data_IF_594261576699
#
_entry.id   IF_594261576699
#
_cell.length_a   1.000
_cell.length_b   1.000
_cell.length_c   1.000
_cell.angle_alpha   90.00
_cell.angle_beta   90.00
_cell.angle_gamma   90.00
#
_symmetry.space_group_name_H-M   'P 1'
#
loop_
_entity.id
_entity.type
_entity.pdbx_description
1 polymer ?
#
# COMPACT_ATOMS: atom_id res chain seq x y z
N UNK A 1 19.73 -61.11 -26.58
CA UNK A 1 20.10 -59.55 -25.16
C UNK A 1 19.48 -58.65 -26.22
N UNK A 2 18.85 -58.00 -26.14
CA UNK A 2 18.31 -56.31 -26.62
C UNK A 2 18.49 -55.36 -25.26
N UNK A 3 19.74 -55.01 -24.86
CA UNK A 3 19.29 -53.65 -23.39
C UNK A 3 18.56 -52.52 -24.20
N UNK A 4 17.61 -51.84 -23.99
CA UNK A 4 16.89 -51.00 -24.15
C UNK A 4 17.63 -49.75 -23.36
N UNK A 5 17.72 -48.87 -23.89
CA UNK A 5 18.56 -47.89 -23.14
C UNK A 5 17.74 -46.63 -22.82
N UNK A 6 17.26 -46.33 -21.63
CA UNK A 6 16.22 -45.69 -21.27
C UNK A 6 16.83 -44.11 -21.31
N UNK A 7 17.38 -43.18 -22.17
CA UNK A 7 17.53 -41.75 -22.02
C UNK A 7 16.39 -40.84 -20.71
N UNK A 8 17.08 -40.59 -19.72
CA UNK A 8 16.07 -39.64 -18.86
C UNK A 8 16.26 -38.26 -19.30
N UNK A 9 15.18 -37.67 -19.44
CA UNK A 9 15.36 -36.30 -19.94
C UNK A 9 15.27 -35.19 -18.13
N UNK A 10 16.51 -35.02 -17.70
CA UNK A 10 16.49 -34.06 -16.74
C UNK A 10 15.76 -32.45 -17.55
N UNK A 11 13.98 -32.58 -16.85
CA UNK A 11 13.45 -31.47 -16.68
C UNK A 11 14.26 -29.80 -16.04
N UNK A 12 14.86 -28.74 -17.15
CA UNK A 12 15.67 -27.70 -16.52
C UNK A 12 15.09 -27.34 -16.03
N UNK A 13 14.40 -27.10 -14.43
CA UNK A 13 13.94 -26.40 -13.82
C UNK A 13 13.83 -24.76 -14.68
N UNK A 14 12.63 -24.22 -14.93
CA UNK A 14 12.04 -22.95 -15.71
C UNK A 14 12.77 -21.66 -14.22
N UNK A 15 13.52 -20.95 -14.23
CA UNK A 15 13.38 -19.81 -13.69
C UNK A 15 12.66 -18.68 -13.77
N UNK A 16 11.62 -19.16 -13.14
CA UNK A 16 10.34 -17.77 -13.18
C UNK A 16 11.10 -16.66 -12.50
N UNK A 17 11.14 -15.45 -13.10
CA UNK A 17 11.36 -14.07 -12.83
C UNK A 17 9.88 -13.38 -12.52
N UNK A 18 10.30 -12.60 -11.23
CA UNK A 18 8.98 -12.00 -11.03
C UNK A 18 9.71 -10.64 -10.61
N UNK A 19 8.80 -9.46 -11.18
CA UNK A 19 9.47 -8.21 -10.79
C UNK A 19 8.96 -7.42 -9.70
N UNK A 20 9.20 -6.42 -9.20
CA UNK A 20 8.92 -5.45 -7.72
C UNK A 20 8.93 -3.66 -8.87
N UNK A 21 8.56 -3.01 -8.44
CA UNK A 21 9.05 -1.70 -8.91
C UNK A 21 8.90 -1.34 -7.22
N UNK A 22 10.01 -0.19 -7.18
CA UNK A 22 10.63 0.41 -5.98
C UNK A 22 10.59 1.54 -5.95
N UNK A 23 10.32 2.42 -5.61
CA UNK A 23 10.55 4.20 -5.52
C UNK A 23 11.12 4.47 -4.19
N UNK A 24 11.94 5.58 -4.08
CA UNK A 24 12.49 6.50 -2.83
C UNK A 24 12.68 7.31 -3.12
N UNK A 25 12.71 8.12 -1.70
CA UNK A 25 12.48 9.97 -1.92
C UNK A 25 13.69 10.71 -2.68
N UNK A 26 15.02 10.06 -3.42
CA UNK A 26 15.93 10.66 -4.28
C UNK A 26 15.45 10.38 -5.48
N UNK A 27 14.33 10.20 -5.74
CA UNK A 27 13.72 10.47 -7.35
C UNK A 27 13.51 9.14 -7.78
N UNK A 28 14.54 7.63 -7.95
CA UNK A 28 14.36 6.74 -8.09
C UNK A 28 12.98 6.22 -8.99
N UNK A 29 13.03 5.50 -9.48
CA UNK A 29 12.02 4.55 -9.52
C UNK A 29 13.11 3.17 -10.12
N UNK A 30 12.93 2.33 -9.49
CA UNK A 30 14.08 0.99 -8.90
C UNK A 30 13.51 0.00 -9.59
N UNK A 31 13.40 -1.19 -11.01
CA UNK A 31 12.61 -2.46 -10.99
C UNK A 31 14.07 -3.43 -10.37
N UNK A 32 13.25 -4.41 -9.49
CA UNK A 32 13.86 -5.49 -9.17
C UNK A 32 13.02 -6.62 -9.64
N UNK A 33 14.08 -7.99 -9.79
CA UNK A 33 13.81 -9.03 -10.09
C UNK A 33 14.14 -9.90 -9.18
N UNK A 34 13.27 -10.89 -8.94
CA UNK A 34 13.16 -11.53 -8.15
C UNK A 34 13.34 -13.13 -9.24
N UNK A 35 14.36 -14.12 -8.53
CA UNK A 35 14.62 -15.35 -9.10
C UNK A 35 14.68 -16.41 -8.31
N UNK A 36 14.45 -17.38 -8.54
CA UNK A 36 14.52 -18.56 -7.31
C UNK A 36 15.20 -19.97 -8.56
N UNK A 37 16.42 -20.18 -7.89
CA UNK A 37 16.94 -21.67 -8.33
C UNK A 37 17.54 -22.66 -7.18
N UNK A 38 17.37 -23.44 -7.41
CA UNK A 38 17.52 -24.79 -6.55
C UNK A 38 17.03 -24.06 -4.86
N UNK A 39 16.13 -23.38 -4.82
CA UNK A 39 15.56 -23.22 -3.43
C UNK A 39 16.41 -21.73 -2.92
N UNK A 40 17.10 -21.42 -3.40
CA UNK A 40 18.31 -20.15 -3.82
C UNK A 40 17.51 -18.66 -4.20
N UNK A 41 17.22 -17.66 -3.75
CA UNK A 41 16.11 -16.65 -3.96
C UNK A 41 17.38 -15.55 -4.73
N UNK A 42 17.11 -14.90 -5.25
CA UNK A 42 18.17 -13.47 -5.87
C UNK A 42 17.27 -13.00 -6.09
N UNK A 43 17.34 -11.25 -5.68
CA UNK A 43 16.64 -9.85 -5.90
C UNK A 43 18.13 -9.36 -6.49
N UNK A 44 17.86 -9.00 -7.67
CA UNK A 44 18.47 -8.41 -8.39
C UNK A 44 18.02 -6.59 -9.17
N UNK A 45 18.74 -5.74 -9.15
CA UNK A 45 18.15 -4.66 -9.77
C UNK A 45 18.65 -4.94 -11.36
N UNK A 46 17.51 -4.51 -12.15
CA UNK A 46 17.56 -4.85 -13.27
C UNK A 46 17.26 -4.16 -14.42
N UNK A 47 16.65 -2.77 -13.66
CA UNK A 47 16.42 -1.19 -14.51
C UNK A 47 16.06 -0.05 -13.30
N UNK A 48 16.64 0.97 -13.38
CA UNK A 48 16.50 2.30 -12.79
C UNK A 48 16.15 3.28 -13.98
N UNK A 49 15.47 4.36 -13.21
CA UNK A 49 14.77 5.72 -14.39
C UNK A 49 14.99 6.93 -12.76
N UNK A 50 15.01 7.49 -13.26
CA UNK A 50 14.68 8.69 -12.54
C UNK A 50 13.33 10.15 -13.30
N UNK A 51 12.61 9.69 -13.97
CA UNK A 51 11.67 10.00 -15.31
C UNK A 51 10.63 10.50 -13.99
N UNK A 52 10.48 9.84 -12.88
CA UNK A 52 8.89 9.73 -11.42
C UNK A 52 8.96 11.65 -11.68
N UNK A 53 10.22 12.49 -10.85
CA UNK A 53 10.38 13.68 -10.53
C UNK A 53 10.45 13.52 -9.37
N UNK A 54 11.16 14.33 -8.20
CA UNK A 54 11.54 14.43 -7.17
C UNK A 54 10.62 13.70 -5.99
N UNK A 55 11.21 13.33 -5.06
CA UNK A 55 10.12 12.82 -4.19
C UNK A 55 9.11 11.76 -4.48
N UNK A 56 9.16 10.62 -5.52
CA UNK A 56 8.43 9.63 -5.41
C UNK A 56 8.05 8.71 -4.37
N UNK A 57 6.83 8.70 -3.57
CA UNK A 57 6.50 8.04 -2.44
C UNK A 57 5.27 7.31 -2.57
N UNK A 58 4.52 6.66 -3.98
CA UNK A 58 3.53 5.85 -4.31
C UNK A 58 3.61 5.41 -5.72
N UNK A 59 3.80 4.36 -6.25
CA UNK A 59 3.35 3.27 -6.77
C UNK A 59 2.31 3.12 -7.38
N UNK A 60 1.27 3.43 -8.30
CA UNK A 60 -0.03 2.70 -8.22
C UNK A 60 0.03 1.65 -9.71
N UNK A 61 0.04 0.64 -9.66
CA UNK A 61 0.14 -0.41 -10.89
C UNK A 61 -1.54 -0.22 -11.62
N UNK A 62 -1.48 -0.46 -12.83
CA UNK A 62 -2.60 -1.23 -13.89
C UNK A 62 -2.54 -2.25 -14.86
N UNK A 63 -2.17 -3.18 -13.51
CA UNK A 63 -1.53 -4.31 -14.48
C UNK A 63 -1.90 -4.94 -16.16
N UNK A 64 -3.71 -4.96 -15.80
CA UNK A 64 -4.21 -4.87 -17.30
C UNK A 64 -3.73 -4.30 -18.42
N UNK A 65 -3.10 -2.81 -17.80
CA UNK A 65 -3.15 -1.88 -19.52
C UNK A 65 -1.70 -2.22 -19.29
N UNK A 66 -0.52 -2.62 -18.63
CA UNK A 66 0.90 -2.41 -18.28
C UNK A 66 1.20 -1.06 -17.65
N UNK A 67 0.56 -0.11 -17.06
CA UNK A 67 0.72 1.04 -16.79
C UNK A 67 1.43 0.79 -15.50
N UNK A 68 1.99 1.95 -14.70
CA UNK A 68 2.47 2.28 -13.61
C UNK A 68 2.36 3.84 -13.59
N UNK A 69 1.46 4.89 -12.45
CA UNK A 69 1.72 5.49 -11.51
C UNK A 69 2.11 5.83 -10.95
N UNK A 70 2.99 6.95 -10.61
CA UNK A 70 3.72 7.51 -9.97
C UNK A 70 3.67 8.79 -9.39
N UNK A 71 3.23 8.96 -8.24
CA UNK A 71 2.97 9.56 -7.24
C UNK A 71 4.59 10.60 -6.46
N UNK A 72 4.79 12.03 -6.91
CA UNK A 72 5.80 12.45 -6.23
C UNK A 72 5.46 13.96 -5.53
N UNK A 73 5.59 13.77 -4.11
CA UNK A 73 5.61 14.50 -3.08
C UNK A 73 5.72 15.76 -3.43
N UNK A 74 7.01 16.07 -3.98
CA UNK A 74 7.62 17.31 -3.93
C UNK A 74 8.08 18.08 -2.78
N UNK A 75 8.77 17.49 -1.79
CA UNK A 75 8.92 18.00 -0.37
C UNK A 75 9.24 19.07 -0.51
N UNK A 76 10.43 19.35 -1.19
CA UNK A 76 11.26 20.90 -1.37
C UNK A 76 10.58 22.09 -2.42
N UNK A 77 9.15 21.60 -2.78
CA UNK A 77 9.12 22.36 -4.35
C UNK A 77 7.31 23.02 -3.82
N UNK A 78 7.09 24.00 -4.26
CA UNK A 78 5.19 23.91 -4.21
C UNK A 78 4.24 22.80 -4.34
N UNK A 79 4.94 22.27 -5.51
CA UNK A 79 3.50 21.42 -5.64
C UNK A 79 4.37 19.55 -6.15
N UNK A 80 3.40 19.12 -5.76
CA UNK A 80 3.63 17.29 -6.21
C UNK A 80 3.81 17.52 -7.73
N UNK A 81 3.67 15.89 -8.11
CA UNK A 81 3.42 15.98 -9.45
C UNK A 81 2.69 14.54 -9.55
N UNK A 82 2.24 14.10 -10.94
CA UNK A 82 1.99 12.32 -11.14
C UNK A 82 2.80 12.28 -12.44
N UNK A 83 3.10 11.04 -12.44
CA UNK A 83 3.90 10.59 -13.43
C UNK A 83 3.57 9.08 -14.04
N UNK A 84 3.59 9.19 -15.41
CA UNK A 84 3.07 7.86 -15.78
C UNK A 84 4.29 7.48 -16.78
N UNK A 85 4.10 5.75 -16.44
CA UNK A 85 5.16 4.55 -17.56
C UNK A 85 4.47 3.87 -18.31
N UNK A 86 4.77 3.05 -19.29
CA UNK A 86 3.96 1.77 -19.26
C UNK A 86 5.11 1.05 -18.85
N UNK A 87 4.83 -0.51 -18.46
CA UNK A 87 5.69 -1.21 -18.01
C UNK A 87 5.87 -2.28 -19.54
N UNK A 88 7.25 -2.72 -19.96
CA UNK A 88 8.04 -2.94 -20.67
C UNK A 88 7.44 -4.86 -20.05
N UNK A 89 7.80 -5.66 -20.78
CA UNK A 89 7.58 -7.52 -20.72
C UNK A 89 8.91 -7.49 -19.90
N UNK A 90 10.27 -6.61 -19.66
CA UNK A 90 11.42 -6.91 -18.98
C UNK A 90 11.27 -6.04 -18.09
N UNK A 91 10.46 -5.85 -17.35
CA UNK A 91 10.13 -4.69 -16.37
C UNK A 91 10.94 -3.62 -16.50
N UNK A 92 11.68 -2.93 -18.09
CA UNK A 92 11.90 -1.72 -17.96
C UNK A 92 10.69 -0.78 -18.15
N UNK A 93 10.63 0.47 -17.82
CA UNK A 93 10.03 1.56 -17.44
C UNK A 93 10.10 2.63 -18.74
N UNK A 94 9.26 3.13 -19.70
CA UNK A 94 9.25 3.74 -20.56
C UNK A 94 8.19 4.74 -20.10
N UNK A 95 8.78 6.58 -19.77
CA UNK A 95 7.86 7.13 -19.00
C UNK A 95 7.40 7.98 -20.61
N UNK A 96 5.94 8.42 -19.86
CA UNK A 96 5.04 8.88 -21.15
C UNK A 96 4.61 10.47 -20.62
N UNK A 97 4.45 10.64 -19.57
CA UNK A 97 3.99 11.95 -19.18
C UNK A 97 4.40 12.47 -17.48
N UNK A 98 4.67 13.38 -17.19
CA UNK A 98 4.51 14.07 -15.91
C UNK A 98 3.71 15.05 -15.56
N UNK A 99 2.92 15.36 -14.69
CA UNK A 99 2.59 16.93 -14.71
C UNK A 99 1.97 16.92 -13.25
N UNK A 100 2.58 18.44 -12.99
CA UNK A 100 2.54 18.85 -11.68
C UNK A 100 1.21 19.35 -11.16
N UNK A 101 0.64 18.67 -9.93
CA UNK A 101 -0.76 18.98 -9.10
C UNK A 101 -0.25 19.76 -7.69
N UNK A 102 -1.42 19.18 -6.92
CA UNK A 102 -1.09 19.34 -5.39
C UNK A 102 -0.18 19.33 -4.35
N UNK A 103 0.32 19.70 -3.94
CA UNK A 103 1.45 18.96 -3.01
C UNK A 103 1.23 18.06 -2.60
N UNK A 104 2.15 17.27 -2.23
CA UNK A 104 2.18 15.95 -1.68
C UNK A 104 0.99 15.03 -2.01
N UNK A 105 1.03 14.39 -2.99
CA UNK A 105 0.50 13.49 -3.78
C UNK A 105 0.95 11.70 -2.98
N UNK A 106 0.22 11.59 -2.08
CA UNK A 106 1.41 10.24 -1.30
C UNK A 106 0.43 9.08 -1.36
N UNK A 107 -0.61 9.04 -2.24
CA UNK A 107 -1.43 7.49 -2.42
C UNK A 107 -2.31 8.28 -3.84
N UNK A 108 -2.82 7.16 -4.16
CA UNK A 108 -3.73 7.04 -5.26
C UNK A 108 -4.25 6.04 -5.52
N UNK A 109 -5.38 5.92 -6.11
CA UNK A 109 -6.43 4.88 -6.74
C UNK A 109 -7.30 4.74 -7.64
N UNK A 110 -7.45 4.10 -8.61
CA UNK A 110 -7.81 3.99 -10.09
C UNK A 110 -9.20 3.43 -9.79
N UNK A 111 -10.12 4.04 -10.19
CA UNK A 111 -11.80 4.05 -9.86
C UNK A 111 -12.40 4.04 -11.63
N UNK A 112 -13.90 3.80 -11.58
CA UNK A 112 -14.57 3.59 -12.56
C UNK A 112 -14.48 2.22 -13.14
N UNK A 113 -15.38 2.27 -14.91
CA UNK A 113 -15.36 0.80 -14.81
C UNK A 113 -14.18 0.09 -15.52
N UNK A 114 -13.90 -1.17 -15.48
CA UNK A 114 -13.14 -1.77 -15.77
C UNK A 114 -12.65 -1.69 -17.86
N UNK A 115 -14.17 -1.63 -18.05
CA UNK A 115 -13.85 -1.72 -19.54
C UNK A 115 -14.30 0.04 -19.98
N UNK A 116 -14.65 0.93 -19.40
CA UNK A 116 -15.18 1.87 -19.77
C UNK A 116 -14.35 3.19 -18.92
N UNK A 117 -14.56 4.34 -18.73
CA UNK A 117 -13.98 5.51 -18.72
C UNK A 117 -13.23 5.06 -16.82
N UNK A 118 -12.45 5.72 -16.88
CA UNK A 118 -11.41 5.17 -15.45
C UNK A 118 -10.53 6.33 -15.13
N UNK A 119 -10.64 7.05 -13.99
CA UNK A 119 -10.01 7.58 -13.35
C UNK A 119 -8.61 7.58 -12.15
N UNK A 120 -7.82 8.58 -12.17
CA UNK A 120 -7.44 8.00 -10.63
C UNK A 120 -7.21 9.03 -9.77
N UNK A 121 -7.78 8.61 -8.14
CA UNK A 121 -8.50 9.49 -7.19
C UNK A 121 -6.93 9.89 -6.53
N UNK A 122 -6.33 10.79 -5.96
CA UNK A 122 -4.98 11.37 -5.35
C UNK A 122 -4.83 11.83 -3.60
N UNK A 123 -4.86 11.19 -3.16
CA UNK A 123 -4.92 12.01 -1.78
C UNK A 123 -3.49 12.91 -1.70
N UNK A 124 -3.60 14.25 -1.14
CA UNK A 124 -2.97 15.23 -0.81
C UNK A 124 -2.59 15.53 0.55
N UNK A 125 -1.44 14.93 0.77
CA UNK A 125 -0.85 14.97 2.46
C UNK A 125 -0.97 16.38 2.81
N UNK A 126 0.21 17.15 2.30
CA UNK A 126 0.80 18.70 2.48
C UNK A 126 -0.23 19.54 1.98
N UNK A 127 -1.31 19.48 1.10
CA UNK A 127 -1.86 20.13 0.18
C UNK A 127 -3.34 20.26 0.67
N UNK A 128 -3.71 19.09 1.65
CA UNK A 128 -5.14 18.92 2.67
C UNK A 128 -6.15 18.89 1.51
N UNK A 129 -5.97 18.27 0.47
CA UNK A 129 -7.26 17.85 -0.90
C UNK A 129 -6.83 16.39 -1.15
N UNK A 130 -8.01 16.42 -2.04
CA UNK A 130 -8.18 15.15 -2.73
C UNK A 130 -8.87 15.81 -4.30
N UNK A 131 -7.86 15.04 -5.60
CA UNK A 131 -7.92 15.37 -7.00
C UNK A 131 -8.28 14.18 -7.61
N UNK A 132 -8.80 14.34 -9.07
CA UNK A 132 -9.29 13.44 -9.67
C UNK A 132 -8.71 13.48 -11.04
N UNK A 133 -8.18 12.59 -11.72
CA UNK A 133 -7.70 12.32 -13.12
C UNK A 133 -7.99 11.74 -13.73
N UNK A 134 -8.35 12.51 -15.56
CA UNK A 134 -9.48 11.15 -16.05
C UNK A 134 -8.13 10.83 -16.57
N UNK A 135 -8.39 9.10 -17.02
CA UNK A 135 -7.17 8.07 -17.65
C UNK A 135 -7.88 8.35 -19.11
N UNK A 136 -7.00 9.20 -19.87
CA UNK A 136 -7.35 8.89 -21.50
C UNK A 136 -6.80 7.89 -22.35
N UNK A 137 -5.95 7.01 -21.56
CA UNK A 137 -5.45 5.84 -21.93
C UNK A 137 -4.71 6.10 -22.41
N UNK A 138 -3.63 4.87 -22.83
CA UNK A 138 -1.99 4.63 -22.74
C UNK A 138 -1.60 5.25 -22.26
N UNK A 139 -1.32 5.38 -20.47
CA UNK A 139 -0.72 6.05 -19.95
C UNK A 139 -1.12 7.73 -19.80
N UNK A 140 -1.24 8.40 -20.76
CA UNK A 140 -2.35 9.62 -20.39
C UNK A 140 -3.21 9.90 -19.63
N UNK A 141 -3.73 10.88 -18.87
CA UNK A 141 -4.38 11.59 -17.71
C UNK A 141 -4.53 13.08 -18.06
N UNK A 142 -5.70 13.48 -18.08
CA UNK A 142 -5.91 15.13 -17.70
C UNK A 142 -7.03 15.12 -15.97
N UNK A 143 -6.56 16.72 -15.67
CA UNK A 143 -7.17 16.88 -14.42
C UNK A 143 -8.14 16.67 -14.61
N UNK A 144 -9.65 16.67 -13.43
CA UNK A 144 -10.87 16.31 -13.47
C UNK A 144 -11.33 17.12 -12.81
N UNK A 145 -10.78 17.43 -11.17
CA UNK A 145 -11.23 18.09 -10.44
C UNK A 145 -10.30 18.31 -8.95
N UNK A 146 -10.43 19.33 -7.92
CA UNK A 146 -9.88 19.06 -6.85
C UNK A 146 -11.26 19.56 -5.95
N UNK A 147 -10.32 19.10 -4.72
CA UNK A 147 -11.28 19.00 -3.08
C UNK A 147 -10.76 19.79 -2.57
N UNK A 148 -10.72 20.33 -2.04
CA UNK A 148 -9.44 21.28 -0.49
C UNK A 148 -10.72 21.04 0.29
N UNK A 149 -9.61 21.55 1.48
CA UNK A 149 -10.23 21.40 2.82
C UNK A 149 -9.41 21.81 3.60
N UNK A 150 -9.72 22.21 5.03
CA UNK A 150 -9.34 23.57 5.77
C UNK A 150 -10.03 22.63 7.23
N UNK A 151 -8.94 22.81 8.16
CA UNK A 151 -9.49 23.06 9.47
C UNK A 151 -9.56 24.45 10.36
N UNK A 152 -10.97 24.80 11.09
CA UNK A 152 -11.06 26.01 11.53
C UNK A 152 -9.74 26.11 12.65
N UNK A 153 -9.71 25.06 13.21
CA UNK A 153 -8.57 25.05 14.36
C UNK A 153 -7.59 23.92 14.14
N UNK A 154 -6.41 23.58 14.62
CA UNK A 154 -5.80 22.08 15.00
C UNK A 154 -6.36 21.44 15.35
N UNK A 155 -5.79 19.75 15.35
CA UNK A 155 -6.41 18.69 16.02
C UNK A 155 -5.69 18.62 17.05
N UNK A 156 -6.13 17.62 18.20
CA UNK A 156 -5.62 17.13 19.25
C UNK A 156 -3.75 17.28 19.44
N UNK A 157 -3.13 16.87 18.20
CA UNK A 157 -1.55 17.00 17.86
C UNK A 157 -1.03 17.90 17.04
N UNK A 158 -0.87 19.26 17.63
CA UNK A 158 -1.20 20.85 16.49
C UNK A 158 -0.16 20.43 15.76
N UNK A 159 1.32 19.19 16.00
CA UNK A 159 2.24 19.45 15.62
C UNK A 159 2.23 18.27 14.31
N UNK A 160 1.48 17.37 14.36
CA UNK A 160 0.96 16.52 13.26
C UNK A 160 -0.65 17.09 12.43
N UNK A 161 -1.19 17.49 13.38
CA UNK A 161 -2.90 17.93 12.71
C UNK A 161 -3.32 19.41 12.53
N UNK A 162 -2.18 20.05 12.20
CA UNK A 162 -2.03 21.52 11.88
C UNK A 162 -3.48 21.77 10.68
N UNK A 163 -3.03 20.94 9.58
CA UNK A 163 -4.46 21.41 8.96
C UNK A 163 -4.81 19.87 8.62
N UNK A 164 -5.72 19.73 7.40
CA UNK A 164 -5.96 18.49 6.82
C UNK A 164 -4.75 17.68 6.12
N UNK A 165 -4.98 16.32 6.58
CA UNK A 165 -3.55 15.43 5.68
C UNK A 165 -4.32 14.07 5.65
N UNK A 166 -4.99 14.16 3.72
CA UNK A 166 -5.44 12.97 3.28
C UNK A 166 -4.06 12.03 3.32
N UNK A 167 -4.20 10.60 3.68
CA UNK A 167 -3.05 10.66 3.58
C UNK A 167 -3.24 8.60 2.63
N UNK A 168 -4.64 8.33 2.29
CA UNK A 168 -4.58 7.44 1.32
C UNK A 168 -6.13 7.30 0.60
N UNK A 169 -6.07 7.18 -1.07
CA UNK A 169 -7.43 6.95 -1.22
C UNK A 169 -7.47 5.35 -1.80
N UNK A 170 -8.93 4.97 -1.27
CA UNK A 170 -9.54 3.46 -1.76
C UNK A 170 -10.46 3.30 -1.82
N UNK A 171 -10.98 2.01 -3.18
CA UNK A 171 -12.18 1.84 -3.42
C UNK A 171 -12.90 0.68 -2.65
N UNK A 172 -14.07 1.28 -2.30
CA UNK A 172 -14.60 0.11 -1.55
C UNK A 172 -14.73 -1.28 -2.45
N UNK A 173 -15.23 -2.65 -2.12
CA UNK A 173 -14.99 -3.69 -2.82
C UNK A 173 -16.23 -3.31 -4.09
N UNK A 174 -17.21 -2.51 -3.72
CA UNK A 174 -18.57 -2.67 -4.89
C UNK A 174 -17.54 -1.44 -5.78
N UNK A 175 -16.83 -0.87 -5.72
CA UNK A 175 -16.48 0.12 -7.00
C UNK A 175 -17.13 1.17 -6.38
N UNK A 176 -18.14 1.10 -6.07
CA UNK A 176 -19.09 2.87 -6.22
C UNK A 176 -18.72 3.99 -5.11
N UNK A 177 -17.67 3.46 -3.91
CA UNK A 177 -16.99 4.74 -3.18
C UNK A 177 -15.87 4.57 -3.44
N UNK A 178 -15.13 5.73 -2.59
CA UNK A 178 -13.80 5.90 -2.68
C UNK A 178 -13.66 6.78 -1.23
N UNK A 179 -13.05 6.32 -0.23
CA UNK A 179 -12.45 6.34 1.32
C UNK A 179 -11.35 6.68 0.83
N UNK A 180 -11.21 8.15 1.96
CA UNK A 180 -9.86 8.77 1.95
C UNK A 180 -9.36 8.45 3.54
N UNK A 181 -8.63 8.15 4.45
CA UNK A 181 -7.85 8.63 5.61
C UNK A 181 -7.58 9.75 5.58
N UNK A 182 -7.98 10.89 6.71
CA UNK A 182 -7.53 12.05 6.14
C UNK A 182 -6.60 12.22 8.33
N UNK A 183 -5.81 12.83 8.36
CA UNK A 183 -4.63 12.05 9.50
C UNK A 183 -4.64 13.43 10.29
N UNK A 184 -4.66 14.41 9.50
CA UNK A 184 -4.87 15.61 10.22
C UNK A 184 -6.16 16.39 10.87
N UNK A 185 -7.43 15.56 10.22
CA UNK A 185 -8.74 16.09 10.57
C UNK A 185 -8.86 14.71 11.37
N UNK A 186 -8.70 13.25 11.91
CA UNK A 186 -9.34 12.67 12.40
C UNK A 186 -10.65 12.22 11.60
N UNK A 187 -10.48 11.74 10.14
CA UNK A 187 -11.76 12.17 9.35
C UNK A 187 -11.24 10.66 8.60
N UNK A 188 -12.21 10.06 7.90
CA UNK A 188 -12.61 8.87 6.47
C UNK A 188 -13.25 10.40 5.88
N UNK A 189 -13.03 10.82 5.02
CA UNK A 189 -13.73 10.97 4.00
C UNK A 189 -14.31 10.01 2.30
N UNK A 190 -15.60 10.40 2.41
CA UNK A 190 -16.63 9.39 1.51
C UNK A 190 -16.71 9.88 0.43
N UNK A 191 -16.61 9.18 -0.93
CA UNK A 191 -17.15 10.16 -1.77
C UNK A 191 -18.01 8.98 -2.67
N UNK A 192 -18.84 9.19 -3.52
CA UNK A 192 -19.66 8.63 -4.43
C UNK A 192 -19.05 9.06 -5.94
N UNK A 193 -19.21 9.10 -7.04
CA UNK A 193 -19.24 9.53 -8.21
C UNK A 193 -19.83 9.20 -8.91
N UNK A 194 -20.10 10.25 -9.91
CA UNK A 194 -20.75 10.25 -11.40
C UNK A 194 -20.20 9.29 -12.08
N UNK A 195 -20.82 8.51 -13.14
CA UNK A 195 -20.44 7.71 -13.77
C UNK A 195 -20.18 8.02 -15.49
N UNK A 196 -20.96 9.22 -15.70
CA UNK A 196 -20.60 10.03 -16.73
C UNK A 196 -19.10 10.63 -17.09
N UNK A 197 -19.05 11.67 -15.94
CA UNK A 197 -17.91 12.36 -15.52
C UNK A 197 -16.95 12.48 -14.77
N UNK A 198 -16.69 10.96 -13.91
CA UNK A 198 -16.41 10.44 -13.02
C UNK A 198 -15.96 11.51 -12.19
N UNK A 199 -16.66 12.90 -11.47
CA UNK A 199 -16.94 13.28 -10.80
C UNK A 199 -16.75 13.33 -9.57
N UNK A 200 -15.89 13.07 -8.20
CA UNK A 200 -16.55 13.01 -7.04
C UNK A 200 -17.41 13.90 -6.93
N UNK A 201 -17.87 12.87 -5.59
CA UNK A 201 -19.31 13.77 -4.61
C UNK A 201 -19.33 13.47 -3.50
N UNK A 202 -18.88 14.20 -2.63
CA UNK A 202 -18.88 14.19 -1.21
C UNK A 202 -20.25 13.58 -0.65
N UNK A 203 -19.77 12.84 0.75
CA UNK A 203 -20.68 12.01 1.14
C UNK A 203 -20.26 12.53 2.88
N UNK A 204 -21.38 11.74 3.63
CA UNK A 204 -20.98 12.19 5.42
C UNK A 204 -19.59 11.63 6.11
N UNK A 205 -18.90 11.51 6.23
CA UNK A 205 -17.64 11.31 6.52
C UNK A 205 -17.94 10.48 7.97
N UNK A 206 -16.83 9.28 7.98
CA UNK A 206 -16.51 8.24 9.29
C UNK A 206 -15.23 9.73 9.76
N UNK A 207 -15.97 9.88 11.31
CA UNK A 207 -15.30 10.72 12.27
C UNK A 207 -14.51 9.40 13.29
N UNK A 208 -13.50 9.67 12.97
CA UNK A 208 -12.62 9.20 13.94
C UNK A 208 -12.25 9.52 15.21
N UNK A 209 -11.89 9.15 16.47
CA UNK A 209 -11.45 9.13 17.91
C UNK A 209 -10.50 10.70 17.66
N UNK A 210 -10.61 11.65 18.35
CA UNK A 210 -9.81 12.89 18.31
C UNK A 210 -8.17 12.14 18.68
N UNK A 211 -7.26 12.81 18.13
CA UNK A 211 -5.90 12.31 18.06
C UNK A 211 -5.11 10.94 17.82
N UNK A 212 -6.18 10.71 16.44
CA UNK A 212 -6.13 9.05 16.22
C UNK A 212 -5.26 9.14 15.03
N UNK A 213 -5.42 10.62 14.18
CA UNK A 213 -4.39 10.46 12.61
C UNK A 213 -4.85 9.13 11.85
N UNK A 214 -6.19 8.87 11.49
CA UNK A 214 -6.19 7.65 10.40
C UNK A 214 -5.75 7.67 9.07
N UNK A 215 -4.47 6.72 8.84
CA UNK A 215 -3.58 6.76 7.56
C UNK A 215 -4.04 5.91 6.56
N UNK A 216 -3.74 5.11 6.39
CA UNK A 216 -4.36 3.71 5.80
C UNK A 216 -5.23 2.63 6.28
N UNK A 217 -5.60 2.24 4.98
CA UNK A 217 -7.24 1.44 5.23
C UNK A 217 -6.71 -0.22 4.56
N UNK A 218 -7.92 -0.67 4.84
CA UNK A 218 -7.93 -2.27 3.73
C UNK A 218 -9.86 -2.42 4.03
N UNK A 219 -10.38 -2.65 3.02
CA UNK A 219 -11.36 -3.64 2.89
C UNK A 219 -11.10 -4.80 2.92
N UNK A 220 -12.20 -5.69 4.28
CA UNK A 220 -12.64 -7.35 3.72
C UNK A 220 -13.47 -7.82 3.80
N UNK A 221 -14.08 -8.43 3.41
CA UNK A 221 -15.11 -9.46 3.44
C UNK A 221 -14.78 -11.33 3.59
N UNK A 222 -15.16 -11.50 4.65
CA UNK A 222 -14.68 -12.92 4.82
C UNK A 222 -15.21 -13.96 3.81
N UNK A 223 -15.80 -13.65 2.64
CA UNK A 223 -16.03 -14.49 1.31
C UNK A 223 -15.68 -14.09 0.07
N UNK A 224 -14.08 -13.12 0.82
CA UNK A 224 -13.39 -12.62 -0.68
C UNK A 224 -13.85 -11.59 -1.63
N UNK A 225 -15.07 -11.42 -1.54
CA UNK A 225 -15.96 -10.78 -2.35
C UNK A 225 -16.92 -9.97 -1.87
N UNK A 226 -17.30 -8.98 -2.60
CA UNK A 226 -18.88 -8.18 -1.86
C UNK A 226 -20.23 -9.09 -2.21
N UNK A 227 -20.72 -9.62 -1.00
CA UNK A 227 -21.94 -10.50 -1.18
C UNK A 227 -22.88 -9.87 -1.03
N UNK A 228 -24.52 -10.55 -1.43
CA UNK A 228 -25.65 -10.09 -0.75
C UNK A 228 -25.58 -10.86 0.66
N UNK A 229 -25.91 -10.35 1.78
CA UNK A 229 -26.04 -10.55 3.18
C UNK A 229 -24.66 -11.34 3.54
N UNK A 230 -23.59 -10.76 2.88
CA UNK A 230 -22.49 -10.86 3.67
C UNK A 230 -21.55 -9.18 4.36
N UNK A 231 -21.09 -9.37 5.62
CA UNK A 231 -21.05 -7.75 6.31
C UNK A 231 -19.47 -7.43 5.51
N UNK A 232 -18.90 -6.63 4.90
CA UNK A 232 -18.05 -5.63 4.59
C UNK A 232 -17.43 -5.06 6.18
N UNK A 233 -16.27 -5.06 6.06
CA UNK A 233 -15.87 -4.54 7.14
C UNK A 233 -14.62 -3.80 6.54
N UNK A 234 -14.44 -2.78 7.36
CA UNK A 234 -12.86 -1.54 7.13
C UNK A 234 -12.15 -1.45 8.01
N UNK A 235 -10.88 -2.07 7.94
CA UNK A 235 -9.82 -1.98 9.18
C UNK A 235 -8.97 -0.76 8.88
N UNK A 236 -9.11 0.02 9.35
CA UNK A 236 -8.28 1.60 9.17
C UNK A 236 -7.28 1.60 10.56
N UNK A 237 -5.89 1.75 10.05
CA UNK A 237 -4.94 2.09 11.07
C UNK A 237 -4.61 3.47 11.45
N UNK A 238 -4.19 3.94 12.36
CA UNK A 238 -4.13 4.88 13.12
C UNK A 238 -2.84 5.31 13.81
N UNK A 239 -2.12 6.38 12.69
CA UNK A 239 -0.57 6.30 12.82
C UNK A 239 -0.36 6.95 14.49
N UNK A 240 -0.96 8.19 15.04
CA UNK A 240 -0.99 8.92 16.20
C UNK A 240 -1.16 8.00 17.56
N UNK A 241 -2.40 7.23 17.51
CA UNK A 241 -2.45 6.61 18.25
C UNK A 241 -2.04 5.11 18.23
N UNK A 242 -1.49 4.44 17.23
CA UNK A 242 -0.65 3.30 17.31
C UNK A 242 -1.67 2.13 17.44
N UNK A 243 -2.74 2.45 16.28
CA UNK A 243 -4.60 1.86 17.04
C UNK A 243 -4.52 0.79 15.15
N UNK A 244 -5.04 0.06 15.32
CA UNK A 244 -6.50 -0.35 14.43
C UNK A 244 -7.89 -0.34 14.70
N UNK A 245 -8.29 0.33 13.85
CA UNK A 245 -9.82 -0.08 14.18
C UNK A 245 -10.82 -0.81 13.16
N UNK A 246 -11.45 -1.40 13.51
CA UNK A 246 -12.23 -2.72 12.60
C UNK A 246 -14.00 -1.72 12.60
N UNK A 247 -14.29 -1.63 11.34
CA UNK A 247 -15.60 -1.58 11.59
C UNK A 247 -16.68 -2.65 10.33
N UNK A 248 -17.88 -2.66 10.92
CA UNK A 248 -18.70 -3.44 10.07
C UNK A 248 -19.26 -2.26 9.11
N UNK A 249 -19.57 -2.42 7.97
CA UNK A 249 -19.77 -1.31 6.72
C UNK A 249 -21.31 -1.63 6.25
N UNK A 250 -22.17 -0.83 6.28
CA UNK A 250 -23.49 -0.77 5.87
C UNK A 250 -23.63 0.44 4.87
N UNK A 251 -23.94 -0.33 3.79
CA UNK A 251 -24.38 0.62 2.29
C UNK A 251 -26.18 0.61 2.49
N UNK A 252 -25.93 2.02 2.37
CA UNK A 252 -27.10 3.07 2.53
C UNK A 252 -27.62 2.98 1.36
N UNK A 253 -29.22 2.63 1.14
CA UNK A 253 -30.16 2.71 -0.14
C UNK A 253 -29.71 3.88 -1.03
N UNK A 254 -30.37 3.34 -2.27
CA UNK A 254 -29.98 5.15 -3.48
C UNK A 254 -28.60 5.73 -3.67
N UNK A 255 -27.67 4.68 -3.17
CA UNK A 255 -26.20 5.22 -3.25
C UNK A 255 -26.29 6.64 -1.95
N UNK A 256 -26.54 6.57 -0.87
CA UNK A 256 -26.59 7.53 -0.23
C UNK A 256 -25.37 7.39 1.15
N UNK A 257 -24.58 7.07 0.41
CA UNK A 257 -23.78 6.34 1.23
C UNK A 257 -23.17 5.21 2.31
N UNK A 258 -21.92 5.53 3.12
CA UNK A 258 -21.45 4.40 3.88
C UNK A 258 -22.33 4.67 5.55
N UNK A 259 -22.19 4.04 6.33
CA UNK A 259 -22.44 3.82 8.06
C UNK A 259 -21.18 3.02 8.05
N UNK A 260 -21.14 3.11 9.56
CA UNK A 260 -19.75 2.51 10.25
C UNK A 260 -20.08 1.82 11.37
N UNK A 261 -19.94 0.84 11.88
CA UNK A 261 -20.24 0.21 13.32
C UNK A 261 -19.06 -0.43 14.02
N UNK A 262 -18.04 0.39 14.73
CA UNK A 262 -16.79 -0.39 15.38
C UNK A 262 -17.13 -1.77 15.91
N UNK A 263 -16.49 -2.46 15.29
CA UNK A 263 -16.63 -3.53 15.54
C UNK A 263 -15.24 -4.16 16.75
N UNK A 264 -13.80 -3.83 16.25
CA UNK A 264 -12.76 -3.99 16.99
C UNK A 264 -12.05 -2.69 17.06
N UNK A 265 -11.45 -2.79 18.16
CA UNK A 265 -10.54 -1.43 18.11
C UNK A 265 -9.19 -2.07 19.47
N UNK A 266 -7.97 -2.13 18.95
CA UNK A 266 -6.59 -2.62 19.66
C UNK A 266 -5.24 -1.72 19.13
N UNK A 267 -4.74 -1.78 20.12
CA UNK A 267 -2.91 -1.33 19.60
C UNK A 267 -2.95 -2.77 18.18
N UNK A 268 -1.63 -1.66 17.56
CA UNK A 268 -0.79 -2.91 16.35
C UNK A 268 0.15 -3.62 17.03
N UNK A 269 0.45 -3.52 18.13
CA UNK A 269 0.83 -4.76 19.31
C UNK A 269 -0.04 -5.30 20.01
N UNK A 270 -1.38 -5.48 19.82
CA UNK A 270 -2.04 -6.30 21.06
C UNK A 270 -1.59 -5.68 22.57
N UNK A 271 -1.74 -7.06 22.74
CA UNK A 271 -0.62 -7.38 24.39
C UNK A 271 0.54 -7.12 24.86
N UNK A 272 1.24 -6.82 23.71
CA UNK A 272 2.41 -6.75 23.69
C UNK A 272 2.89 -5.30 24.14
N UNK A 273 4.16 -5.17 24.65
CA UNK A 273 4.45 -3.91 24.70
C UNK A 273 4.83 -3.27 23.74
N UNK A 274 4.07 -1.05 23.53
CA UNK A 274 3.77 -0.64 22.29
C UNK A 274 4.99 0.47 22.57
N UNK A 275 6.07 0.34 21.42
CA UNK A 275 7.05 1.18 21.93
C UNK A 275 6.68 2.63 21.96
N UNK A 276 7.27 3.80 22.70
CA UNK A 276 6.86 4.98 22.81
C UNK A 276 7.85 5.49 21.03
N UNK A 277 6.31 6.45 20.39
CA UNK A 277 6.39 7.10 19.25
C UNK A 277 6.10 5.49 18.28
N UNK A 278 5.84 4.73 17.94
CA UNK A 278 5.52 3.52 17.63
C UNK A 278 4.63 4.36 16.21
N UNK A 279 4.53 4.12 14.85
CA UNK A 279 3.88 5.23 14.05
C UNK A 279 3.42 3.72 13.20
N UNK A 280 2.33 3.49 12.76
CA UNK A 280 2.24 2.46 12.28
C UNK A 280 1.64 3.01 11.10
N UNK A 281 1.77 1.89 9.72
CA UNK A 281 2.01 2.81 8.07
C UNK A 281 0.84 2.08 7.23
N UNK A 282 1.70 1.10 6.68
CA UNK A 282 0.86 0.00 5.67
C UNK A 282 -0.25 -0.62 6.44
N UNK A 283 -0.96 -1.30 5.66
CA UNK A 283 -1.80 -2.28 6.05
C UNK A 283 -2.28 -3.03 4.75
N UNK A 284 -2.41 -4.27 4.91
CA UNK A 284 -2.72 -5.33 3.99
C UNK A 284 -3.98 -6.69 4.58
N UNK A 285 -4.83 -6.78 3.69
CA UNK A 285 -5.27 -8.14 3.84
C UNK A 285 -4.78 -9.41 2.79
N UNK A 286 -4.52 -10.36 3.20
CA UNK A 286 -3.42 -11.00 3.13
C UNK A 286 -4.64 -11.96 1.62
N UNK A 287 -4.14 -12.10 0.34
CA UNK A 287 -4.49 -12.62 -0.74
C UNK A 287 -5.22 -13.86 -0.38
N UNK A 288 -4.66 -14.91 0.20
CA UNK A 288 -5.74 -15.83 0.86
C UNK A 288 -6.74 -15.60 1.97
N UNK A 289 -7.09 -14.17 2.31
CA UNK A 289 -8.60 -13.42 2.95
C UNK A 289 -8.54 -13.93 4.29
N UNK A 290 -7.40 -14.36 4.66
CA UNK A 290 -7.40 -14.87 6.37
C UNK A 290 -6.75 -13.79 7.26
N UNK A 291 -5.81 -13.57 6.72
CA UNK A 291 -4.86 -12.17 7.13
C UNK A 291 -4.90 -11.08 7.20
N UNK A 292 -4.60 -9.84 8.42
CA UNK A 292 -4.34 -8.15 8.14
C UNK A 292 -3.07 -8.47 8.41
N UNK A 293 -2.24 -7.58 7.86
CA UNK A 293 -0.83 -7.52 7.93
C UNK A 293 -0.20 -6.02 8.49
N UNK A 294 0.20 -5.28 9.35
CA UNK A 294 0.34 -4.14 9.21
C UNK A 294 1.81 -4.26 9.67
N UNK A 295 2.76 -2.58 9.21
CA UNK A 295 3.74 -2.31 9.52
C UNK A 295 3.97 -1.49 10.42
N UNK A 296 4.86 -1.48 10.94
CA UNK A 296 4.94 -0.46 12.20
C UNK A 296 6.34 0.08 12.52
N UNK A 297 6.25 1.06 11.90
CA UNK A 297 7.87 2.57 12.25
C UNK A 297 8.42 2.46 13.79
N UNK A 298 9.69 3.02 14.04
CA UNK A 298 10.00 3.32 14.89
C UNK A 298 10.18 1.91 16.64
N UNK A 299 10.20 1.11 15.85
CA UNK A 299 10.11 -0.06 16.72
C UNK A 299 11.92 -0.57 16.46
N UNK A 300 12.92 -0.22 17.31
CA UNK A 300 14.00 -0.68 17.47
C UNK A 300 13.95 -1.71 18.04
N UNK A 301 13.72 -2.31 18.48
CA UNK A 301 13.28 -3.85 19.54
C UNK A 301 14.16 -5.16 18.57
N UNK A 302 13.93 -4.91 17.17
CA UNK A 302 14.38 -5.94 16.57
C UNK A 302 15.65 -6.13 16.06
N UNK A 303 16.39 -7.28 15.61
CA UNK A 303 17.76 -6.88 14.88
C UNK A 303 17.60 -8.05 14.32
N UNK A 304 18.17 -8.20 12.61
CA UNK A 304 18.41 -9.36 11.64
C UNK A 304 20.26 -9.70 11.69
N UNK A 305 20.27 -10.58 11.54
CA UNK A 305 21.64 -10.91 10.65
C UNK A 305 21.77 -10.14 9.30
N UNK A 306 22.40 -10.03 8.41
CA UNK A 306 23.35 -9.74 7.16
C UNK A 306 24.04 -10.79 6.37
N UNK A 307 23.95 -11.15 5.51
CA UNK A 307 25.06 -12.48 4.71
C UNK A 307 26.35 -12.18 4.99
N UNK A 308 26.72 -10.59 4.82
CA UNK A 308 27.71 -10.59 5.31
C UNK A 308 28.48 -10.85 7.06
N UNK A 309 27.52 -10.74 8.20
CA UNK A 309 27.79 -10.62 9.24
C UNK A 309 27.83 -9.84 10.59
N UNK A 310 27.38 -8.85 9.54
CA UNK A 310 26.76 -7.43 9.97
C UNK A 310 24.96 -8.14 10.88
N UNK A 311 24.38 -6.91 11.65
CA UNK A 311 23.09 -6.75 11.83
C UNK A 311 22.72 -5.53 11.71
N UNK A 312 21.13 -6.21 11.18
CA UNK A 312 20.59 -4.58 10.81
C UNK A 312 19.32 -4.39 11.83
N UNK A 313 19.35 -3.09 12.42
CA UNK A 313 18.19 -2.89 12.99
C UNK A 313 17.01 -2.94 12.14
N UNK A 314 16.04 -3.72 12.91
CA UNK A 314 14.55 -4.38 12.11
C UNK A 314 13.46 -3.51 12.87
N UNK A 315 12.39 -2.56 11.93
CA UNK A 315 11.41 -2.07 12.81
C UNK A 315 10.62 -3.38 12.39
N UNK A 316 8.93 -3.28 12.47
CA UNK A 316 8.53 -4.57 12.74
C UNK A 316 6.93 -4.82 11.90
N UNK A 317 6.54 -5.87 11.70
CA UNK A 317 5.17 -6.36 11.00
C UNK A 317 4.46 -6.99 12.29
N UNK A 318 3.57 -6.84 12.08
CA UNK A 318 2.24 -7.33 12.99
C UNK A 318 1.33 -7.87 11.92
N UNK A 319 0.91 -8.99 12.63
CA UNK A 319 -0.25 -9.71 12.12
C UNK A 319 -1.27 -10.24 12.39
N UNK A 320 -2.03 -9.93 11.85
CA UNK A 320 -3.18 -10.70 12.71
C UNK A 320 -4.51 -11.88 12.07
N UNK A 321 -5.11 -12.67 12.21
CA UNK A 321 -5.98 -13.30 11.71
C UNK A 321 -7.34 -12.50 11.34
N UNK A 322 -7.59 -12.76 10.72
CA UNK A 322 -9.35 -12.00 10.26
C UNK A 322 -10.33 -13.14 10.91
N UNK A 323 -11.33 -12.38 11.61
CA UNK A 323 -12.32 -13.33 12.26
C UNK A 323 -14.11 -13.15 11.45
N UNK A 324 -14.78 -14.26 10.98
CA UNK A 324 -15.85 -13.67 10.35
C UNK A 324 -16.71 -12.37 10.98
N UNK A 325 -16.51 -12.37 12.29
CA UNK A 325 -17.34 -11.68 13.09
C UNK A 325 -16.97 -9.67 13.04
N UNK A 326 -15.67 -9.71 12.08
CA UNK A 326 -14.82 -8.48 11.72
C UNK A 326 -13.34 -8.04 12.80
N UNK A 327 -13.54 -9.34 14.27
CA UNK A 327 -12.30 -8.93 15.09
C UNK A 327 -11.23 -9.41 14.36
N UNK A 328 -10.44 -8.85 15.29
CA UNK A 328 -8.77 -9.54 14.52
C UNK A 328 -8.50 -10.11 16.08
N UNK A 329 -7.24 -11.16 15.78
CA UNK A 329 -6.74 -12.16 16.42
C UNK A 329 -5.59 -12.08 16.58
N UNK A 330 -4.45 -11.59 17.22
CA UNK A 330 -2.89 -11.21 17.02
C UNK A 330 -2.04 -12.71 16.85
N UNK A 331 -1.21 -12.73 15.99
CA UNK A 331 -0.39 -14.04 15.49
C UNK A 331 0.59 -13.89 16.07
N UNK A 332 1.23 -12.32 15.46
CA UNK A 332 3.01 -12.50 15.33
C UNK A 332 3.30 -10.81 15.15
N UNK A 333 4.63 -10.99 16.17
CA UNK A 333 4.83 -9.31 15.74
C UNK A 333 6.40 -10.33 14.99
N UNK A 334 6.36 -9.13 14.32
CA UNK A 334 8.11 -10.03 13.37
C UNK A 334 8.95 -8.76 12.99
N UNK A 335 10.43 -8.55 12.38
CA UNK A 335 11.24 -7.74 12.27
C UNK A 335 11.01 -7.65 10.60
N UNK A 336 10.34 -6.49 10.27
CA UNK A 336 10.52 -6.19 8.52
C UNK A 336 11.52 -6.26 7.97
N UNK A 337 12.91 -6.59 8.19
CA UNK A 337 14.25 -6.85 7.40
C UNK A 337 14.70 -5.26 7.35
N UNK A 338 14.36 -4.20 8.34
CA UNK A 338 15.25 -3.35 7.69
C UNK A 338 14.38 -1.86 9.10
N UNK A 339 14.97 -0.91 9.00
CA UNK A 339 14.40 0.26 9.52
C UNK A 339 13.54 1.06 8.99
N UNK A 340 12.24 1.57 9.55
CA UNK A 340 10.88 2.28 8.98
C UNK A 340 10.62 1.83 7.67
N UNK A 341 9.49 0.24 8.18
CA UNK A 341 8.54 -0.17 7.01
C UNK A 341 7.73 0.83 6.13
N UNK A 342 7.88 1.84 6.16
CA UNK A 342 6.57 2.66 5.28
C UNK A 342 5.32 2.15 4.33
N UNK A 343 5.90 1.35 3.68
CA UNK A 343 5.18 0.14 2.49
C UNK A 343 5.65 -1.13 2.79
N UNK A 344 4.61 -1.57 2.56
CA UNK A 344 5.36 -3.23 1.70
C UNK A 344 4.31 -4.02 0.89
N UNK A 345 4.18 -4.80 0.50
CA UNK A 345 3.22 -5.40 -0.68
C UNK A 345 3.25 -7.13 -0.52
N UNK A 346 2.28 -7.63 -0.57
CA UNK A 346 1.86 -8.99 -0.40
C UNK A 346 1.75 -9.56 -2.29
N UNK A 347 2.99 -10.54 -3.08
CA UNK A 347 2.40 -11.05 -3.86
C UNK A 347 1.22 -11.87 -4.10
N UNK A 348 1.15 -12.03 -5.64
CA UNK A 348 -0.26 -12.57 -5.53
C UNK A 348 -1.12 -13.85 -5.02
N UNK A 349 0.67 -15.37 -5.02
CA UNK A 349 0.18 -16.19 -4.07
C UNK A 349 0.43 -15.97 -2.64
N UNK A 350 0.46 -14.90 -2.18
CA UNK A 350 0.04 -14.75 -0.77
C UNK A 350 1.66 -15.18 -0.03
N UNK A 351 2.42 -16.08 -0.30
CA UNK A 351 4.05 -16.62 0.02
C UNK A 351 4.79 -15.55 0.54
N UNK A 352 5.10 -14.56 -0.29
CA UNK A 352 6.09 -13.78 -0.06
C UNK A 352 5.41 -12.51 0.22
N UNK A 353 5.78 -11.56 1.34
CA UNK A 353 5.91 -9.78 1.31
C UNK A 353 7.03 -9.29 1.51
N UNK A 354 6.89 -8.47 0.53
CA UNK A 354 8.24 -7.60 -0.40
C UNK A 354 7.65 -6.18 0.75
N UNK A 355 9.06 -5.69 1.35
CA UNK A 355 8.75 -5.00 2.31
C UNK A 355 10.18 -3.49 1.85
N UNK A 356 9.43 -2.47 1.79
CA UNK A 356 10.44 -0.98 1.50
C UNK A 356 10.63 -0.41 3.04
N UNK A 357 12.08 -0.92 3.31
CA UNK A 357 12.32 -0.15 4.45
C UNK A 357 13.57 1.04 4.29
N UNK A 358 12.48 1.99 4.61
CA UNK A 358 13.28 3.48 4.23
C UNK A 358 14.60 3.66 5.05
N UNK A 359 14.99 4.07 5.99
CA UNK A 359 15.77 4.30 6.66
C UNK A 359 17.01 3.27 6.85
N UNK A 360 17.05 2.13 6.64
CA UNK A 360 18.02 1.34 6.03
C UNK A 360 18.43 1.06 4.40
N UNK A 361 17.47 1.73 3.50
CA UNK A 361 17.33 2.04 2.10
C UNK A 361 17.40 0.81 1.66
N UNK A 362 16.31 -0.35 2.49
CA UNK A 362 16.58 -1.47 1.51
C UNK A 362 15.45 -2.32 1.09
N UNK A 363 14.74 -2.88 0.09
CA UNK A 363 13.82 -4.25 0.05
C UNK A 363 14.16 -5.65 0.63
N UNK A 364 13.90 -6.13 1.22
CA UNK A 364 13.57 -7.63 2.30
C UNK A 364 12.67 -7.84 1.27
N UNK A 365 12.78 -9.44 0.97
CA UNK A 365 11.64 -10.33 0.70
C UNK A 365 11.39 -11.34 1.60
N UNK A 366 10.61 -11.55 2.60
CA UNK A 366 10.31 -12.34 3.57
C UNK A 366 9.07 -13.70 2.71
N UNK A 367 9.35 -14.42 3.55
CA UNK A 367 8.16 -15.71 3.76
C UNK A 367 7.27 -15.71 4.23
N UNK A 368 5.84 -16.01 3.92
CA UNK A 368 4.87 -16.29 4.53
C UNK A 368 4.15 -17.68 4.27
N UNK A 369 3.78 -18.03 5.52
CA UNK A 369 3.28 -19.37 5.59
C UNK A 369 1.69 -18.79 5.49
N UNK A 370 1.33 -19.26 4.50
CA UNK A 370 -0.13 -18.89 3.72
C UNK A 370 -1.12 -19.90 5.14
N UNK A 371 -0.66 -20.41 5.64
CA UNK A 371 -1.82 -21.52 6.41
C UNK A 371 -2.03 -20.85 7.74
N UNK A 372 -0.74 -20.72 8.20
CA UNK A 372 -0.49 -20.20 9.90
C UNK A 372 -0.77 -18.31 9.78
N UNK A 373 -0.64 -17.61 8.66
CA UNK A 373 0.09 -16.34 8.56
C UNK A 373 1.25 -15.91 8.92
N UNK A 374 1.99 -17.07 9.39
CA UNK A 374 3.46 -16.47 10.31
C UNK A 374 4.19 -15.94 8.61
N UNK A 375 4.75 -15.03 9.34
CA UNK A 375 5.91 -14.16 8.67
C UNK A 375 7.20 -14.87 8.73
N UNK A 376 8.29 -15.07 8.16
CA UNK A 376 9.52 -15.81 8.09
C UNK A 376 10.85 -14.60 8.27
N UNK A 377 12.01 -15.30 8.15
CA UNK A 377 13.04 -14.45 7.94
C UNK A 377 13.34 -13.90 6.29
N UNK A 378 13.96 -13.04 6.16
CA UNK A 378 13.81 -12.93 4.49
C UNK A 378 14.78 -13.70 3.92
N UNK A 379 14.40 -14.22 2.61
CA UNK A 379 14.92 -14.97 1.54
C UNK A 379 16.04 -14.20 1.04
N UNK A 380 15.88 -13.13 0.39
CA UNK A 380 16.25 -11.56 -0.22
C UNK A 380 16.50 -10.79 0.34
N UNK A 381 17.66 -9.77 0.41
CA UNK A 381 17.68 -8.09 0.52
C UNK A 381 18.44 -7.24 -0.58
N UNK A 382 18.03 -6.38 -0.75
CA UNK A 382 19.25 -5.44 -1.65
C UNK A 382 18.82 -3.98 -1.38
N UNK A 383 20.02 -3.68 -1.58
CA UNK A 383 20.04 -1.87 -1.23
C UNK A 383 19.21 -1.36 -2.29
N UNK A 384 18.67 -0.56 -1.55
CA UNK A 384 17.84 0.53 -3.23
C UNK A 384 18.33 2.17 -2.12
N UNK A 385 19.00 2.42 -2.98
CA UNK A 385 19.73 3.77 -2.29
C UNK A 385 18.60 4.52 -2.41
N UNK A 386 18.27 5.72 -0.78
CA UNK A 386 17.92 7.15 -1.20
C UNK A 386 16.29 7.00 -0.31
N UNK A 387 16.21 6.30 0.47
CA UNK A 387 15.28 5.86 1.42
C UNK A 387 14.14 5.51 0.27
N UNK A 388 13.53 4.11 0.97
CA UNK A 388 12.73 3.27 -0.23
C UNK A 388 11.41 3.99 0.24
N UNK A 389 10.63 4.05 -0.60
CA UNK A 389 8.88 4.69 0.25
C UNK A 389 7.68 3.25 -0.49
N UNK A 390 7.79 3.00 -1.51
CA UNK A 390 6.94 2.26 -1.85
C UNK A 390 7.65 0.81 -2.47
N UNK A 391 7.10 -0.42 -2.64
CA UNK A 391 7.19 -1.62 -3.28
C UNK A 391 6.31 -2.67 -3.25
N UNK A 392 6.58 -2.53 -4.89
CA UNK A 392 5.08 -3.23 -5.46
C UNK A 392 5.57 -3.88 -6.47
N UNK A 393 4.89 -5.24 -6.15
CA UNK A 393 4.95 -6.16 -7.03
C UNK A 393 4.45 -6.14 -8.54
N UNK A 394 4.73 -6.60 -9.47
CA UNK A 394 4.33 -6.81 -11.12
C UNK A 394 3.44 -8.38 -11.48
N UNK A 395 2.68 -8.03 -10.98
CA UNK A 395 1.47 -9.30 -10.75
C UNK A 395 -0.04 -9.31 -11.51
#
# INVERSE_FOLDING_TARGET
MLATALLALSAAATVSATNLFVSDYSGNITTLSLTAKNGTYALNQTFQTTECAPNPSWLTIDADRGLLFCLNEGLETVNGSLSSFTINSDGSLKHIKNTTTISGPVNGVIYGAAAGKRAIALAHYTGSAVSSWLLEGGGKFSFNQKLPYTLAEPGPDPSRQDAPHEHEAITDPTGQYILVPDLGADRIRVFSYDDATLKLKTLSPLVAAPGSGPRHAAFWNPYGVACEGCTTYFYVVHELASTVTGYAVEYLPNSGGLNFTVVYNSTTYDLLNLPEGNAPAEVHVSPDNRFLVISNRNNTSFSLPEPDGSVVPSDSLSTFRLVDDGTLVFVQLWPSGGSYPRQFSIDSTGTLVAVGNQYSQNVAILQRDVATGLIGEPIARVLVPGNTTCVMWDE
#
